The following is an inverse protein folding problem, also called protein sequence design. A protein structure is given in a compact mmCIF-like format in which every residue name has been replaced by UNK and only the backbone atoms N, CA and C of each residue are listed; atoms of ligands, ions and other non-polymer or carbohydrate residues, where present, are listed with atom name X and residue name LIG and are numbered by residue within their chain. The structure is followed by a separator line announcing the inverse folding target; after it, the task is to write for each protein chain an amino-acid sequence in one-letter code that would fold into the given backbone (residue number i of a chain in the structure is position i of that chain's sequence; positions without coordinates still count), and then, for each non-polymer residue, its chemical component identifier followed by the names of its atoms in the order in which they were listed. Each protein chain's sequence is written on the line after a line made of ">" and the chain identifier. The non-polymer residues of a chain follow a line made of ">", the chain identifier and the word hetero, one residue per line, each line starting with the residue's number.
data_IF_023730498861
#
_entry.id   IF_023730498861
#
_cell.length_a   1.000
_cell.length_b   1.000
_cell.length_c   1.000
_cell.angle_alpha   90.00
_cell.angle_beta   90.00
_cell.angle_gamma   90.00
#
_symmetry.space_group_name_H-M   'P 1'
#
loop_
_entity.id
_entity.type
_entity.pdbx_description
1 polymer ?
#
# COMPACT_ATOMS: atom_id res chain seq x y z
N UNK A 1 -22.20 -0.91 1.59
CA UNK A 1 -21.40 -1.50 0.56
C UNK A 1 -20.77 -2.53 1.57
N UNK A 2 -19.90 -2.74 2.08
CA UNK A 2 -19.01 -3.35 2.48
C UNK A 2 -19.57 -4.32 3.64
N UNK A 3 -20.95 -4.32 4.03
CA UNK A 3 -22.13 -5.46 4.92
C UNK A 3 -22.38 -6.28 3.69
N UNK A 4 -23.09 -5.90 2.61
CA UNK A 4 -23.33 -6.43 1.34
C UNK A 4 -22.41 -7.33 0.43
N UNK A 5 -20.77 -6.76 0.42
CA UNK A 5 -19.81 -7.46 -0.07
C UNK A 5 -19.19 -9.05 0.63
N UNK A 6 -19.65 -8.56 2.14
CA UNK A 6 -19.24 -9.23 3.31
C UNK A 6 -20.40 -10.38 2.86
N UNK A 7 -21.43 -10.72 2.70
CA UNK A 7 -22.63 -11.62 2.54
C UNK A 7 -22.36 -12.23 1.30
N UNK A 8 -21.68 -11.29 0.27
CA UNK A 8 -22.13 -11.95 -1.11
C UNK A 8 -20.59 -13.25 -1.49
N UNK A 9 -19.62 -12.69 -0.82
CA UNK A 9 -18.59 -13.55 -1.07
C UNK A 9 -18.14 -14.27 0.09
N UNK A 10 -18.24 -14.68 1.59
CA UNK A 10 -18.19 -14.88 2.33
C UNK A 10 -16.66 -14.59 3.31
N UNK A 11 -16.23 -13.04 3.37
CA UNK A 11 -15.39 -12.47 3.32
C UNK A 11 -15.55 -11.47 4.40
N UNK A 12 -14.85 -11.70 5.16
CA UNK A 12 -14.81 -10.56 6.27
C UNK A 12 -13.78 -9.78 6.21
N UNK A 13 -14.41 -8.25 5.95
CA UNK A 13 -13.48 -7.19 5.43
C UNK A 13 -13.03 -6.30 6.27
N UNK A 14 -11.72 -6.73 7.19
CA UNK A 14 -11.45 -5.75 8.15
C UNK A 14 -10.64 -4.73 8.31
N UNK A 15 -10.28 -4.33 6.77
CA UNK A 15 -9.13 -3.38 6.87
C UNK A 15 -10.11 -2.50 5.45
N UNK A 16 -9.62 -0.99 5.71
CA UNK A 16 -9.64 -0.27 4.83
C UNK A 16 -8.29 0.56 3.77
N UNK A 17 -7.83 0.66 3.26
CA UNK A 17 -6.21 1.16 2.72
C UNK A 17 -7.12 2.43 1.88
N UNK A 18 -6.64 3.63 2.35
CA UNK A 18 -6.79 4.50 1.91
C UNK A 18 -5.93 5.55 1.88
N UNK A 19 -5.69 6.60 0.76
CA UNK A 19 -4.81 7.53 0.61
C UNK A 19 -4.90 8.46 1.99
N UNK A 20 -3.71 9.73 2.05
CA UNK A 20 -4.03 10.67 3.33
C UNK A 20 -4.83 11.70 3.15
N UNK A 21 -4.84 11.97 1.98
CA UNK A 21 -6.18 12.92 1.12
C UNK A 21 -7.42 12.68 1.66
N UNK A 22 -8.03 11.57 0.81
CA UNK A 22 -8.97 10.43 1.09
C UNK A 22 -9.57 10.59 2.48
N UNK A 23 -8.49 10.13 3.39
CA UNK A 23 -8.89 9.95 5.06
C UNK A 23 -9.19 11.30 5.52
N UNK A 24 -8.06 12.39 4.85
CA UNK A 24 -8.30 14.20 5.50
C UNK A 24 -10.28 13.72 5.27
N UNK A 25 -10.51 13.93 3.62
CA UNK A 25 -11.77 14.13 3.02
C UNK A 25 -13.18 13.30 3.99
N UNK A 26 -12.27 12.04 4.30
CA UNK A 26 -13.93 11.23 5.20
C UNK A 26 -13.87 11.63 6.77
N UNK A 27 -12.73 12.07 6.88
CA UNK A 27 -12.93 12.89 8.75
C UNK A 27 -13.78 14.23 8.50
N UNK A 28 -13.88 14.98 7.80
CA UNK A 28 -14.59 15.96 7.33
C UNK A 28 -16.16 15.96 7.50
N UNK A 29 -16.58 14.32 6.85
CA UNK A 29 -17.69 14.14 6.97
C UNK A 29 -18.83 14.49 8.02
N UNK A 30 -19.65 14.89 8.42
CA UNK A 30 -20.73 15.40 9.11
C UNK A 30 -20.85 13.87 10.74
N UNK A 31 -21.04 12.76 9.20
CA UNK A 31 -21.56 11.44 9.64
C UNK A 31 -20.17 10.51 10.83
N UNK A 32 -18.74 10.92 10.53
CA UNK A 32 -17.56 10.38 10.81
C UNK A 32 -17.50 11.18 12.37
N UNK A 33 -17.71 12.51 12.07
CA UNK A 33 -17.60 13.40 13.12
C UNK A 33 -18.63 13.54 14.33
N UNK A 34 -19.86 13.27 13.88
CA UNK A 34 -20.86 12.62 15.30
C UNK A 34 -20.14 11.32 15.76
N UNK A 35 -19.89 10.27 14.84
CA UNK A 35 -19.93 9.12 15.46
C UNK A 35 -18.58 9.32 16.20
N UNK A 36 -17.13 9.75 15.78
CA UNK A 36 -16.13 9.73 17.07
C UNK A 36 -16.30 10.81 18.23
N UNK A 37 -17.31 11.70 17.82
CA UNK A 37 -18.08 12.11 18.81
C UNK A 37 -18.63 11.81 20.46
N UNK A 38 -19.26 10.57 19.80
CA UNK A 38 -20.44 9.51 20.50
C UNK A 38 -18.93 8.21 21.53
N UNK A 39 -17.63 7.99 20.60
CA UNK A 39 -17.12 7.27 21.59
C UNK A 39 -16.17 8.81 22.40
N UNK A 40 -15.60 9.69 22.03
CA UNK A 40 -14.91 10.31 23.00
C UNK A 40 -15.70 10.41 24.49
N UNK A 41 -14.43 10.74 25.39
CA UNK A 41 -14.75 10.43 26.74
C UNK A 41 -14.61 11.66 27.21
N UNK A 42 -14.66 12.84 26.44
CA UNK A 42 -14.54 14.11 26.92
C UNK A 42 -15.51 15.13 25.56
N UNK A 43 -16.58 15.34 25.49
CA UNK A 43 -17.47 15.81 24.69
C UNK A 43 -17.26 16.86 24.09
N UNK A 44 -16.22 17.72 25.17
CA UNK A 44 -15.74 19.19 24.62
C UNK A 44 -14.48 19.02 23.57
N UNK A 45 -14.16 17.98 23.37
CA UNK A 45 -12.85 18.40 22.25
C UNK A 45 -13.48 18.32 21.09
N UNK A 46 -14.54 17.88 20.55
CA UNK A 46 -15.53 17.64 19.50
C UNK A 46 -15.10 19.17 18.13
N UNK A 47 -14.15 20.02 18.35
CA UNK A 47 -14.38 21.03 16.98
C UNK A 47 -13.29 20.43 16.57
N UNK A 48 -12.44 19.68 16.56
CA UNK A 48 -11.23 19.14 15.83
C UNK A 48 -11.51 17.92 14.90
N UNK A 49 -10.80 18.15 14.21
CA UNK A 49 -10.82 17.09 12.83
C UNK A 49 -10.23 15.36 13.67
N UNK A 50 -11.18 14.36 13.89
CA UNK A 50 -10.72 13.57 14.35
C UNK A 50 -9.43 12.40 13.91
N UNK A 51 -8.39 12.24 14.68
CA UNK A 51 -6.84 11.61 14.44
C UNK A 51 -7.67 10.20 14.10
N UNK A 52 -6.53 9.53 13.24
CA UNK A 52 -6.61 8.03 12.78
C UNK A 52 -7.15 7.22 13.75
N UNK A 53 -6.17 7.56 14.84
CA UNK A 53 -6.78 6.92 16.27
C UNK A 53 -8.20 6.78 16.51
N UNK A 54 -9.09 8.34 16.64
CA UNK A 54 -10.03 8.14 16.88
C UNK A 54 -10.85 7.81 16.32
N UNK A 55 -11.04 8.31 15.05
CA UNK A 55 -11.58 6.89 14.09
C UNK A 55 -11.58 5.67 13.91
N UNK A 56 -10.52 5.36 14.05
CA UNK A 56 -10.21 3.26 14.34
C UNK A 56 -11.01 2.77 16.01
N UNK A 57 -10.88 3.76 17.09
CA UNK A 57 -11.53 3.44 18.11
C UNK A 57 -13.08 3.43 17.88
N UNK A 58 -13.53 4.70 17.27
CA UNK A 58 -15.19 4.40 17.30
C UNK A 58 -15.46 3.25 16.54
N UNK A 59 -15.04 3.38 15.04
CA UNK A 59 -15.35 1.92 14.14
C UNK A 59 -15.27 0.75 15.13
N UNK A 60 -14.06 0.04 15.73
CA UNK A 60 -14.75 -0.74 16.61
C UNK A 60 -15.57 -1.01 17.45
N UNK A 61 -15.92 0.39 17.74
CA UNK A 61 -17.35 0.53 18.70
C UNK A 61 -18.71 0.14 17.62
N UNK A 62 -18.65 -0.18 16.84
CA UNK A 62 -19.89 -0.17 15.90
C UNK A 62 -19.87 -1.72 15.57
N UNK A 63 -20.56 -2.61 16.13
CA UNK A 63 -20.87 -3.74 15.79
C UNK A 63 -20.96 -4.44 14.50
N UNK A 64 -22.07 -3.69 13.75
CA UNK A 64 -22.08 -3.43 12.52
C UNK A 64 -20.85 -3.76 11.22
N UNK A 65 -19.72 -2.91 12.00
CA UNK A 65 -18.92 -3.08 11.42
C UNK A 65 -17.25 -3.78 11.28
N UNK A 66 -17.65 -4.96 12.25
CA UNK A 66 -17.00 -6.16 12.75
C UNK A 66 -15.68 -6.03 13.32
N UNK A 67 -15.14 -4.49 13.24
CA UNK A 67 -13.94 -4.20 14.05
C UNK A 67 -13.48 -3.80 12.55
N UNK A 68 -13.68 -3.39 11.55
CA UNK A 68 -13.25 -2.60 10.39
C UNK A 68 -11.87 -1.46 10.89
N UNK A 69 -10.84 -1.49 10.69
CA UNK A 69 -9.74 -0.82 10.55
C UNK A 69 -9.13 0.26 9.65
N UNK A 70 -8.75 1.44 9.95
CA UNK A 70 -8.37 2.27 8.82
C UNK A 70 -7.02 2.15 8.25
N UNK A 71 -6.21 2.06 7.44
CA UNK A 71 -5.15 2.26 7.42
C UNK A 71 -4.57 3.29 6.08
N UNK A 72 -4.00 4.32 6.43
CA UNK A 72 -3.71 5.71 5.94
C UNK A 72 -2.16 4.79 4.98
N UNK A 73 -2.34 5.31 3.71
CA UNK A 73 -0.81 4.64 2.88
C UNK A 73 -0.53 6.19 2.47
N UNK A 74 0.33 7.03 3.41
CA UNK A 74 1.17 8.10 2.99
C UNK A 74 2.85 8.10 2.78
N UNK A 75 2.97 7.34 1.83
CA UNK A 75 4.32 6.65 1.06
C UNK A 75 4.76 7.40 -0.37
N UNK A 76 5.35 8.15 -0.02
CA UNK A 76 6.45 8.60 -1.79
C UNK A 76 6.74 7.99 -2.16
N UNK A 77 6.94 7.50 -3.63
CA UNK A 77 8.02 6.76 -3.82
C UNK A 77 8.14 7.59 -5.36
N UNK A 78 9.33 7.87 -5.58
CA UNK A 78 10.01 8.51 -7.02
C UNK A 78 10.76 7.31 -7.58
N UNK A 79 10.01 6.99 -8.85
CA UNK A 79 10.47 6.20 -9.95
C UNK A 79 11.61 6.88 -11.11
N UNK A 80 12.95 6.53 -11.17
CA UNK A 80 13.87 6.93 -11.68
C UNK A 80 14.20 6.15 -12.77
N UNK A 81 14.33 6.37 -13.88
CA UNK A 81 14.95 6.10 -15.31
C UNK A 81 16.26 5.73 -15.85
N UNK A 82 16.84 4.51 -15.85
CA UNK A 82 18.01 4.74 -16.18
C UNK A 82 18.99 6.26 -17.12
N UNK A 83 18.19 6.73 -17.90
CA UNK A 83 18.54 7.91 -18.19
C UNK A 83 18.41 8.97 -17.18
N UNK A 84 18.07 9.01 -15.82
CA UNK A 84 17.97 10.21 -15.12
C UNK A 84 16.74 10.83 -15.09
N UNK A 85 15.78 10.48 -15.90
CA UNK A 85 14.85 10.99 -15.65
C UNK A 85 13.61 10.32 -14.95
N UNK A 86 12.87 11.64 -14.39
CA UNK A 86 12.02 11.12 -12.76
C UNK A 86 10.32 10.76 -13.42
N UNK A 87 9.86 10.05 -14.06
CA UNK A 87 8.57 10.18 -14.44
C UNK A 87 7.60 10.25 -13.88
N UNK A 88 7.73 9.75 -12.23
CA UNK A 88 6.86 9.48 -11.21
C UNK A 88 7.41 10.01 -9.66
N UNK A 89 6.92 11.11 -8.93
CA UNK A 89 6.98 11.18 -8.10
C UNK A 89 6.09 11.80 -7.25
N UNK A 90 5.56 10.84 -5.91
CA UNK A 90 4.31 11.15 -5.01
C UNK A 90 3.64 9.87 -4.58
N UNK A 91 3.03 9.96 -4.32
CA UNK A 91 2.02 8.64 -3.59
C UNK A 91 0.92 7.56 -4.80
N UNK A 92 1.68 6.53 -5.23
CA UNK A 92 1.80 5.81 -6.11
C UNK A 92 0.11 5.13 -5.18
N UNK A 93 -0.60 5.48 -4.00
CA UNK A 93 -2.21 4.68 -4.14
C UNK A 93 -2.70 6.00 -4.61
N UNK A 94 -3.78 5.75 -5.10
CA UNK A 94 -5.01 6.53 -6.09
C UNK A 94 -5.61 7.44 -5.07
N UNK A 95 -5.63 8.89 -5.38
CA UNK A 95 -6.78 9.35 -4.69
C UNK A 95 -8.15 9.02 -4.85
N UNK A 96 -9.37 9.46 -3.93
CA UNK A 96 -10.80 8.77 -3.99
C UNK A 96 -10.73 7.38 -4.23
N UNK A 97 -9.85 6.75 -4.18
CA UNK A 97 -9.91 5.03 -3.99
C UNK A 97 -10.01 4.66 -2.44
N UNK A 98 -10.91 3.47 -2.41
CA UNK A 98 -10.27 3.01 -0.95
C UNK A 98 -10.89 1.93 -1.09
N UNK A 99 -9.50 0.81 -0.20
CA UNK A 99 -9.30 -0.77 -0.68
C UNK A 99 -9.68 -1.46 0.56
N UNK A 100 -10.82 -2.40 0.63
CA UNK A 100 -11.12 -3.03 1.59
C UNK A 100 -10.83 -4.29 1.53
N UNK A 101 -10.17 -5.32 2.35
CA UNK A 101 -9.75 -6.25 2.31
C UNK A 101 -9.44 -7.25 3.70
N UNK A 102 -9.58 -8.40 3.36
CA UNK A 102 -9.71 -8.80 4.81
C UNK A 102 -8.46 -9.31 5.67
N UNK A 103 -7.05 -9.03 5.30
CA UNK A 103 -6.47 -9.39 5.85
C UNK A 103 -5.32 -7.52 5.52
N UNK A 104 -4.18 -7.66 6.75
CA UNK A 104 -3.42 -6.38 6.36
C UNK A 104 -2.08 -6.99 5.41
N UNK A 105 -2.08 -7.79 4.97
CA UNK A 105 -1.01 -8.39 4.28
C UNK A 105 -1.71 -8.66 3.41
N UNK A 106 -1.43 -8.03 1.72
CA UNK A 106 -1.97 -8.20 0.33
C UNK A 106 -1.34 -9.37 -0.71
N UNK A 107 -0.11 -9.56 -0.09
CA UNK A 107 0.80 -10.70 -0.85
C UNK A 107 1.71 -10.64 -0.53
N UNK A 108 2.33 -11.83 -0.98
CA UNK A 108 4.44 -11.40 -0.84
C UNK A 108 5.11 -11.61 -1.96
N UNK A 109 6.05 -11.21 -2.22
CA UNK A 109 7.15 -11.06 -2.89
C UNK A 109 7.96 -12.41 -3.34
N UNK A 110 8.07 -13.07 -4.11
CA UNK A 110 8.53 -14.20 -4.76
C UNK A 110 9.87 -13.77 -5.21
N UNK A 111 11.10 -14.42 -4.91
CA UNK A 111 12.57 -14.00 -5.72
C UNK A 111 12.83 -15.30 -6.35
N UNK A 112 13.82 -15.43 -7.16
CA UNK A 112 14.21 -16.15 -8.30
C UNK A 112 15.91 -15.85 -7.87
N UNK A 113 16.67 -17.02 -7.47
CA UNK A 113 18.63 -15.95 -8.02
C UNK A 113 18.43 -15.81 -9.45
N UNK A 114 19.08 -14.94 -10.09
CA UNK A 114 19.47 -14.79 -11.37
C UNK A 114 20.65 -15.44 -11.73
N UNK A 115 19.98 -15.85 -13.20
CA UNK A 115 20.68 -16.92 -13.71
C UNK A 115 22.66 -16.57 -14.06
N UNK A 116 22.41 -15.53 -13.58
CA UNK A 116 24.31 -14.79 -13.84
C UNK A 116 24.67 -15.47 -13.05
N UNK A 117 24.45 -15.66 -12.25
CA UNK A 117 25.22 -16.48 -10.71
C UNK A 117 26.16 -17.17 -11.57
N UNK A 118 25.67 -18.24 -12.37
CA UNK A 118 26.05 -19.28 -12.94
C UNK A 118 26.82 -18.79 -14.43
N UNK A 119 26.68 -18.11 -14.53
CA UNK A 119 27.42 -17.47 -16.56
C UNK A 119 28.94 -17.11 -15.70
N UNK A 120 30.08 -18.28 -16.70
CA UNK A 120 31.64 -17.64 -16.30
C UNK A 120 31.64 -16.67 -17.29
N UNK A 121 32.27 -15.45 -16.52
CA UNK A 121 32.67 -14.88 -17.48
C UNK A 121 34.06 -13.86 -17.02
N UNK A 122 34.42 -12.76 -17.60
CA UNK A 122 35.37 -11.44 -16.82
C UNK A 122 34.95 -10.79 -16.30
N UNK A 123 34.10 -10.88 -15.20
CA UNK A 123 33.46 -10.31 -13.75
C UNK A 123 34.69 -10.22 -12.81
N UNK A 124 34.94 -9.69 -12.11
CA UNK A 124 35.91 -9.85 -10.92
C UNK A 124 35.41 -10.05 -9.34
N UNK A 125 34.02 -9.66 -9.30
CA UNK A 125 33.40 -10.12 -8.00
C UNK A 125 32.35 -10.31 -8.38
N UNK A 126 31.45 -11.30 -7.83
CA UNK A 126 30.12 -11.76 -7.96
C UNK A 126 29.98 -12.29 -6.46
N UNK A 127 28.96 -11.87 -5.94
CA UNK A 127 28.63 -11.96 -4.33
C UNK A 127 26.96 -11.73 -4.69
N UNK A 128 26.59 -12.92 -3.49
CA UNK A 128 25.07 -12.86 -3.07
C UNK A 128 24.89 -11.62 -1.81
N UNK A 129 24.10 -10.96 -1.97
CA UNK A 129 23.43 -10.28 -0.83
C UNK A 129 21.77 -10.20 -0.27
N UNK A 130 21.53 -11.45 -0.17
CA UNK A 130 20.45 -11.89 0.17
C UNK A 130 19.70 -12.46 -1.48
N UNK A 131 18.46 -11.53 -1.59
CA UNK A 131 18.33 -12.42 -3.05
C UNK A 131 18.75 -11.60 -4.15
N UNK A 132 19.77 -10.47 -3.99
CA UNK A 132 20.49 -9.71 -5.03
C UNK A 132 21.54 -10.08 -5.60
N UNK A 133 22.47 -10.35 -6.72
CA UNK A 133 23.35 -10.68 -6.85
C UNK A 133 24.28 -9.28 -7.40
N UNK A 134 25.45 -9.19 -6.73
CA UNK A 134 26.24 -8.41 -6.96
C UNK A 134 27.44 -8.44 -7.65
N UNK A 135 27.70 -7.71 -8.60
CA UNK A 135 28.83 -8.12 -10.10
C UNK A 135 29.24 -6.60 -9.66
N UNK A 136 30.74 -6.94 -9.51
CA UNK A 136 31.80 -5.77 -10.04
C UNK A 136 32.69 -6.20 -11.46
N UNK A 137 33.21 -5.24 -12.03
CA UNK A 137 33.58 -5.51 -13.35
C UNK A 137 33.96 -3.90 -13.82
N UNK A 138 35.73 -3.84 -14.34
CA UNK A 138 36.14 -2.90 -14.72
C UNK A 138 35.89 -2.72 -16.16
N UNK A 139 35.88 -1.81 -16.74
CA UNK A 139 36.27 -1.08 -18.49
C UNK A 139 37.56 -0.83 -18.00
N UNK A 140 38.52 -0.91 -19.38
CA UNK A 140 39.92 -0.46 -19.43
C UNK A 140 40.07 0.67 -20.16
N UNK A 141 38.46 0.96 -21.38
CA UNK A 141 38.64 2.36 -21.95
C UNK A 141 37.00 2.73 -21.85
N UNK A 142 36.37 3.86 -21.25
CA UNK A 142 37.37 4.34 -20.46
C UNK A 142 37.65 3.39 -19.21
N UNK A 143 39.01 3.85 -18.54
CA UNK A 143 39.25 3.74 -17.20
C UNK A 143 37.61 3.32 -16.07
N UNK A 144 37.25 2.54 -15.54
CA UNK A 144 36.05 2.45 -14.58
C UNK A 144 35.67 1.36 -14.12
N UNK A 145 35.48 1.60 -12.76
CA UNK A 145 34.86 0.39 -12.00
C UNK A 145 33.72 0.58 -11.90
N UNK A 146 32.50 -0.67 -12.62
CA UNK A 146 30.81 -0.77 -12.86
C UNK A 146 30.68 -1.59 -11.38
N UNK A 147 29.67 -1.07 -10.73
CA UNK A 147 29.23 -2.05 -9.45
C UNK A 147 27.72 -2.50 -9.89
N UNK A 148 27.11 -3.25 -10.09
CA UNK A 148 25.50 -3.51 -10.42
C UNK A 148 25.44 -4.79 -9.40
N UNK A 149 24.08 -4.61 -9.62
CA UNK A 149 23.17 -5.30 -8.64
C UNK A 149 21.78 -5.70 -9.78
N UNK A 150 21.71 -7.05 -9.55
CA UNK A 150 20.64 -7.59 -10.37
C UNK A 150 19.62 -8.90 -9.44
N UNK A 151 18.71 -8.37 -9.47
CA UNK A 151 17.54 -9.25 -8.54
C UNK A 151 16.32 -9.48 -9.44
N UNK A 152 15.65 -10.98 -9.25
CA UNK A 152 14.30 -11.23 -9.63
C UNK A 152 13.23 -11.62 -8.76
N UNK A 153 13.08 -10.31 -9.07
CA UNK A 153 11.49 -10.18 -7.86
C UNK A 153 10.09 -9.64 -8.23
N UNK A 154 8.92 -10.85 -8.79
CA UNK A 154 7.83 -11.04 -8.30
C UNK A 154 6.55 -10.60 -7.55
N UNK A 155 6.05 -9.63 -7.02
CA UNK A 155 5.28 -9.12 -6.09
C UNK A 155 3.64 -10.05 -6.89
N UNK A 156 3.33 -11.05 -6.07
CA UNK A 156 2.46 -11.36 -5.70
C UNK A 156 0.86 -11.15 -4.73
N UNK A 157 0.31 -10.59 -5.72
CA UNK A 157 -1.06 -10.03 -4.66
C UNK A 157 -2.17 -11.31 -4.57
N UNK A 158 -1.98 -12.13 -3.37
CA UNK A 158 -2.69 -12.88 -3.28
C UNK A 158 -4.27 -13.20 -2.85
N UNK A 159 -5.01 -11.78 -2.52
CA UNK A 159 -6.04 -11.37 -1.99
C UNK A 159 -6.43 -10.97 -2.70
N UNK A 160 -6.65 -10.57 -3.82
CA UNK A 160 -6.82 -10.00 -5.12
C UNK A 160 -8.55 -10.71 -4.86
N UNK A 161 -8.72 -11.67 -5.13
CA UNK A 161 -10.36 -11.93 -4.78
C UNK A 161 -10.68 -12.08 -3.95
N UNK A 162 -10.90 -11.29 -2.80
CA UNK A 162 -11.18 -11.07 -1.21
C UNK A 162 -10.68 -9.66 -1.04
N UNK A 163 -10.84 -8.56 -2.14
CA UNK A 163 -10.35 -7.21 -2.30
C UNK A 163 -11.66 -6.64 -2.84
N UNK A 164 -12.19 -5.22 -2.31
CA UNK A 164 -13.06 -4.60 -2.89
C UNK A 164 -12.31 -3.03 -2.82
N UNK A 165 -12.84 -2.63 -4.35
CA UNK A 165 -12.50 -1.41 -4.49
C UNK A 165 -13.56 -0.35 -4.37
N UNK A 166 -13.69 0.83 -4.12
CA UNK A 166 -14.68 1.81 -3.61
C UNK A 166 -14.35 3.39 -4.55
N UNK A 167 -14.42 3.50 -5.54
CA UNK A 167 -14.39 4.95 -5.61
C UNK A 167 -15.10 5.83 -5.15
N UNK A 168 -14.89 7.25 -4.65
CA UNK A 168 -15.56 8.01 -3.44
C UNK A 168 -15.75 9.08 -5.09
N UNK A 169 -15.08 9.14 -5.55
CA UNK A 169 -15.40 10.48 -6.70
C UNK A 169 -16.75 10.17 -7.77
N UNK A 170 -16.75 8.99 -7.53
CA UNK A 170 -17.68 8.16 -8.49
C UNK A 170 -19.40 8.18 -8.26
N UNK A 171 -20.46 8.63 -8.94
CA UNK A 171 -21.40 8.67 -8.17
C UNK A 171 -21.91 7.74 -8.68
N UNK A 172 -21.81 6.83 -10.00
CA UNK A 172 -22.26 6.02 -10.77
C UNK A 172 -21.68 4.89 -10.37
N UNK A 173 -22.07 3.79 -9.54
CA UNK A 173 -21.77 2.46 -9.34
C UNK A 173 -22.85 1.58 -10.38
N UNK A 174 -22.03 1.31 -11.78
CA UNK A 174 -22.17 0.17 -12.13
C UNK A 174 -21.85 -1.36 -12.00
N UNK A 175 -23.09 -2.32 -11.36
CA UNK A 175 -22.39 -3.27 -11.01
C UNK A 175 -22.03 -4.37 -11.89
#
# INVERSE_FOLDING_TARGET
>A
AVVSADKTKDVSLKYAFMSLDTFATFTETAEVQKICASFAANALQIQQTPSLEQVNTALRGLSYLRGLQIIVIDQDITIELGDGSRPFSGNPFTENVVMFNESKVLGQTYWKTPADLNVKGSVALKAMNGHTLIKKFANEEPLEEVTMGIANAFPAWLTSSRSWLMDTANSTWSH
#
